data_IF_599096103967
#
_entry.id   IF_599096103967
#
_cell.length_a   1.000
_cell.length_b   1.000
_cell.length_c   1.000
_cell.angle_alpha   90.00
_cell.angle_beta   90.00
_cell.angle_gamma   90.00
#
_symmetry.space_group_name_H-M   'P 1'
#
loop_
_entity.id
_entity.type
_entity.pdbx_description
1 polymer ?
#
# COMPACT_ATOMS: atom_id res chain seq x y z
N UNK A 1 -2.01 2.70 -17.24
CA UNK A 1 -2.85 3.09 -15.91
C UNK A 1 -3.84 3.38 -15.88
N UNK A 2 -5.53 3.19 -16.05
CA UNK A 2 -6.26 4.77 -16.19
C UNK A 2 -6.85 5.11 -15.09
N UNK A 3 -6.71 5.12 -14.11
CA UNK A 3 -6.92 5.97 -12.92
C UNK A 3 -8.63 6.54 -12.46
N UNK A 4 -9.26 5.76 -13.12
CA UNK A 4 -10.50 5.63 -13.02
C UNK A 4 -10.83 3.99 -12.41
N UNK A 5 -10.25 3.58 -11.66
CA UNK A 5 -11.00 1.88 -10.93
C UNK A 5 -10.49 2.09 -9.90
N UNK A 6 -11.52 2.10 -8.73
CA UNK A 6 -11.38 2.09 -7.06
C UNK A 6 -12.25 0.36 -6.66
N UNK A 7 -11.47 -0.16 -5.93
CA UNK A 7 -12.35 -1.57 -5.59
C UNK A 7 -11.96 -0.97 -4.29
N UNK A 8 -12.61 -1.83 -3.38
CA UNK A 8 -12.93 -2.48 -1.56
C UNK A 8 -13.24 -3.30 -1.94
N UNK A 9 -12.02 -4.17 -1.43
CA UNK A 9 -12.02 -5.65 -0.87
C UNK A 9 -11.45 -6.41 -0.15
N UNK A 10 -11.39 -6.84 1.12
CA UNK A 10 -10.24 -8.19 1.59
C UNK A 10 -9.86 -8.70 0.82
N UNK A 11 -8.23 -8.35 2.03
CA UNK A 11 -7.49 -8.75 1.42
C UNK A 11 -7.04 -10.63 1.22
N UNK A 12 -7.61 -11.39 1.64
CA UNK A 12 -7.86 -12.62 1.25
C UNK A 12 -8.52 -12.76 -0.24
N UNK A 13 -9.47 -12.42 -0.42
CA UNK A 13 -10.13 -12.25 -2.16
C UNK A 13 -9.58 -11.79 -2.94
N UNK A 14 -8.45 -10.97 -2.96
CA UNK A 14 -7.55 -10.41 -3.81
C UNK A 14 -6.78 -11.43 -4.28
N UNK A 15 -6.48 -11.68 -5.88
CA UNK A 15 -6.06 -12.42 -6.65
C UNK A 15 -4.18 -12.29 -6.31
N UNK A 16 -3.69 -13.43 -6.47
CA UNK A 16 -1.97 -12.94 -6.08
C UNK A 16 -1.48 -12.19 -6.92
N UNK A 17 -1.89 -11.92 -7.96
CA UNK A 17 -1.61 -10.34 -9.24
C UNK A 17 -2.62 -9.30 -9.59
N UNK A 18 -2.93 -8.98 -8.37
CA UNK A 18 -4.05 -7.98 -9.14
C UNK A 18 -3.84 -7.22 -10.46
N UNK A 19 -5.00 -7.32 -11.21
CA UNK A 19 -5.41 -6.95 -12.55
C UNK A 19 -6.53 -6.32 -11.93
N UNK A 20 -6.86 -4.60 -12.87
CA UNK A 20 -7.40 -3.54 -12.85
C UNK A 20 -8.68 -4.03 -14.07
N UNK A 21 -9.70 -3.97 -13.36
CA UNK A 21 -10.95 -4.62 -14.28
C UNK A 21 -11.22 -3.67 -14.87
N UNK A 22 -10.78 -2.33 -15.50
CA UNK A 22 -11.23 -1.18 -16.52
C UNK A 22 -10.28 -1.25 -17.73
N UNK A 23 -8.93 -2.12 -17.28
CA UNK A 23 -7.66 -1.45 -18.62
C UNK A 23 -6.68 -3.08 -18.47
N UNK A 24 -6.95 -4.01 -17.85
CA UNK A 24 -5.84 -5.11 -17.49
C UNK A 24 -4.69 -4.68 -16.82
N UNK A 25 -4.73 -3.40 -16.82
CA UNK A 25 -3.29 -2.85 -16.14
C UNK A 25 -2.97 -3.40 -14.48
N UNK A 26 -1.28 -3.86 -14.27
CA UNK A 26 -1.21 -4.67 -13.53
C UNK A 26 -0.83 -3.35 -11.77
N UNK A 27 -0.26 -2.83 -12.49
CA UNK A 27 -0.09 -1.43 -11.25
C UNK A 27 -1.59 -0.59 -10.63
N UNK A 28 -1.56 -1.03 -9.48
CA UNK A 28 -2.59 -1.04 -8.73
C UNK A 28 -1.94 -0.64 -7.36
N UNK A 29 -2.45 0.96 -6.57
CA UNK A 29 -2.04 1.37 -5.46
C UNK A 29 -3.09 0.77 -4.15
N UNK A 30 -2.11 -0.02 -3.09
CA UNK A 30 -2.95 -0.51 -1.87
C UNK A 30 -3.33 0.84 -1.12
N UNK A 31 -4.56 1.19 -0.74
CA UNK A 31 -5.18 2.03 -0.11
C UNK A 31 -5.39 1.60 0.83
N UNK A 32 -5.49 2.25 2.29
CA UNK A 32 -6.58 2.21 3.51
C UNK A 32 -7.47 2.62 3.51
N UNK A 33 -8.77 2.33 4.18
CA UNK A 33 -10.15 2.85 4.03
C UNK A 33 -10.37 4.60 4.46
N UNK A 34 -9.04 5.04 5.37
CA UNK A 34 -9.26 6.40 5.54
C UNK A 34 -8.08 7.39 4.36
N UNK A 35 -7.39 6.74 3.95
CA UNK A 35 -6.54 6.91 2.95
C UNK A 35 -7.75 7.18 1.51
N UNK A 36 -8.98 6.92 0.93
CA UNK A 36 -9.01 7.10 0.56
C UNK A 36 -9.52 7.75 -0.34
N UNK A 37 -9.23 9.40 0.34
CA UNK A 37 -9.24 10.62 -0.13
C UNK A 37 -7.84 10.88 -0.88
N UNK A 38 -6.79 10.46 -0.79
CA UNK A 38 -5.68 10.21 -1.37
C UNK A 38 -5.90 10.12 -2.65
N UNK A 39 -6.64 9.26 -3.59
CA UNK A 39 -7.27 8.69 -4.32
C UNK A 39 -7.47 10.39 -5.31
N UNK A 40 -8.51 11.40 -4.80
CA UNK A 40 -8.48 11.95 -5.28
C UNK A 40 -7.94 13.30 -5.46
N UNK A 41 -6.91 13.55 -4.74
CA UNK A 41 -5.61 14.51 -3.96
C UNK A 41 -4.85 13.76 -5.59
N UNK A 42 -4.44 12.80 -5.47
CA UNK A 42 -3.25 11.98 -6.94
C UNK A 42 -3.85 11.90 -8.46
N UNK A 43 -5.50 12.42 -8.42
CA UNK A 43 -6.08 11.84 -9.92
C UNK A 43 -6.27 14.08 -10.09
N UNK A 44 -5.83 15.10 -9.35
CA UNK A 44 -5.78 15.56 -9.56
C UNK A 44 -5.16 16.24 -10.77
N UNK A 45 -5.30 17.36 -11.68
CA UNK A 45 -3.82 17.74 -12.65
C UNK A 45 -3.02 18.79 -12.03
N UNK A 46 -3.53 19.65 -11.55
CA UNK A 46 -3.05 20.65 -11.06
C UNK A 46 -2.62 20.06 -9.22
N UNK A 47 -1.33 20.12 -9.06
CA UNK A 47 -1.45 19.44 -7.17
C UNK A 47 -0.29 20.44 -6.80
N UNK A 48 -0.63 20.98 -5.83
CA UNK A 48 0.62 21.40 -4.52
C UNK A 48 1.69 20.44 -4.26
N UNK A 49 2.25 21.06 -3.55
CA UNK A 49 4.07 19.99 -3.01
C UNK A 49 3.58 19.04 -2.39
N UNK A 50 2.65 19.07 -1.27
CA UNK A 50 1.68 18.05 -0.78
C UNK A 50 1.27 16.91 -1.40
N UNK A 51 0.51 17.68 -2.50
CA UNK A 51 -0.16 16.53 -3.53
C UNK A 51 0.66 15.80 -3.67
N UNK A 52 1.79 16.41 -4.72
CA UNK A 52 2.82 15.98 -5.53
C UNK A 52 3.23 14.83 -4.34
N UNK A 53 4.23 14.70 -3.21
CA UNK A 53 4.79 13.89 -2.05
C UNK A 53 3.53 12.59 -1.84
N UNK A 54 2.17 12.84 -2.17
CA UNK A 54 1.49 11.91 -1.90
C UNK A 54 1.24 11.20 -3.14
N UNK A 55 1.10 12.11 -4.38
CA UNK A 55 1.32 10.82 -5.68
C UNK A 55 2.58 10.04 -5.72
N UNK A 56 3.97 10.64 -5.13
CA UNK A 56 5.49 10.03 -5.51
C UNK A 56 4.92 8.78 -4.08
N UNK A 57 4.39 8.90 -2.73
CA UNK A 57 4.14 7.44 -1.85
C UNK A 57 3.09 6.90 -2.72
N UNK A 58 2.26 7.03 -3.33
CA UNK A 58 0.97 5.95 -3.97
C UNK A 58 1.58 5.38 -5.41
N UNK A 59 2.47 6.05 -6.11
CA UNK A 59 3.21 5.10 -7.22
C UNK A 59 4.46 3.99 -6.88
N UNK A 60 4.75 4.53 -5.76
CA UNK A 60 5.55 3.76 -4.79
C UNK A 60 4.95 2.41 -4.46
N UNK A 61 3.66 2.59 -3.62
CA UNK A 61 2.75 1.73 -2.88
C UNK A 61 2.33 0.72 -4.40
N UNK A 62 2.42 1.15 -5.61
CA UNK A 62 1.98 0.82 -6.83
C UNK A 62 2.89 -0.17 -7.30
N UNK A 63 4.19 0.37 -7.31
CA UNK A 63 4.84 -0.64 -7.82
C UNK A 63 5.38 -1.57 -6.65
N UNK A 64 5.50 -1.46 -5.75
CA UNK A 64 5.43 -2.61 -4.49
C UNK A 64 4.76 -3.56 -5.22
N UNK A 65 3.50 -3.60 -5.44
CA UNK A 65 1.92 -4.45 -5.61
C UNK A 65 2.66 -5.02 -6.98
N UNK A 66 3.04 -4.16 -7.84
CA UNK A 66 3.08 -4.82 -9.08
C UNK A 66 4.26 -5.90 -8.80
N UNK A 67 5.38 -5.79 -8.44
CA UNK A 67 6.38 -6.53 -7.84
C UNK A 67 6.18 -7.84 -7.26
N UNK A 68 5.19 -7.46 -6.20
CA UNK A 68 5.09 -8.76 -4.98
C UNK A 68 3.63 -9.30 -4.73
N UNK A 69 2.64 -8.42 -5.65
CA UNK A 69 1.29 -8.58 -5.19
C UNK A 69 0.42 -8.75 -4.23
N UNK A 70 0.07 -9.85 -4.33
CA UNK A 70 -0.96 -10.02 -2.89
C UNK A 70 -0.27 -9.28 -1.43
N UNK A 71 0.80 -9.94 -1.51
CA UNK A 71 1.83 -9.97 -0.10
C UNK A 71 2.62 -8.38 -0.12
N UNK A 72 2.62 -7.67 -0.79
CA UNK A 72 2.72 -6.07 -0.88
C UNK A 72 1.22 -5.72 -0.92
N UNK A 73 -0.24 -6.01 -1.15
CA UNK A 73 -1.42 -5.53 -0.51
C UNK A 73 -1.40 -5.95 1.48
N UNK A 74 -1.08 -7.20 1.26
CA UNK A 74 -0.74 -7.57 2.94
C UNK A 74 -0.11 -6.49 3.63
N UNK A 75 0.90 -6.55 3.34
CA UNK A 75 1.71 -5.80 4.16
C UNK A 75 1.77 -4.20 4.62
N UNK A 76 1.03 -3.87 3.22
CA UNK A 76 0.38 -1.97 3.35
C UNK A 76 -0.98 -1.78 3.89
N UNK A 77 -1.41 -3.16 4.02
CA UNK A 77 -2.57 -3.48 4.77
C UNK A 77 -2.67 -2.82 6.65
N UNK A 78 -1.08 -3.31 7.02
CA UNK A 78 -0.96 -2.78 8.22
C UNK A 78 -1.29 -1.77 8.72
N UNK A 79 -1.51 -1.57 10.01
CA UNK A 79 -1.35 0.03 10.62
C UNK A 79 0.01 1.05 10.95
N UNK A 80 0.29 2.10 10.06
CA UNK A 80 1.65 2.41 10.00
C UNK A 80 2.31 2.37 9.36
N UNK A 81 2.31 1.14 8.43
CA UNK A 81 3.43 0.30 7.85
C UNK A 81 3.19 1.50 6.49
N UNK A 82 4.14 2.25 6.54
CA UNK A 82 4.74 3.09 4.63
C UNK A 82 5.21 2.40 3.70
N UNK A 83 5.58 2.70 3.27
CA UNK A 83 6.51 2.31 2.04
C UNK A 83 7.62 1.54 2.21
N UNK A 84 8.47 2.55 2.99
CA UNK A 84 9.70 1.84 3.27
C UNK A 84 10.17 0.77 4.12
N UNK A 85 9.32 0.96 4.80
CA UNK A 85 8.96 -0.48 6.08
C UNK A 85 8.42 -1.49 5.38
N UNK A 86 7.50 -1.38 4.30
CA UNK A 86 6.67 -2.82 3.02
C UNK A 86 7.92 -2.91 2.21
N UNK A 87 8.95 -2.26 2.22
CA UNK A 87 10.08 -2.91 1.19
C UNK A 87 11.07 -3.39 1.91
N UNK A 88 11.16 -3.02 3.09
CA UNK A 88 12.18 -3.87 4.00
C UNK A 88 11.71 -5.20 4.21
N UNK A 89 10.62 -4.91 4.89
CA UNK A 89 9.75 -6.48 4.72
C UNK A 89 9.52 -7.51 3.61
N UNK A 90 9.38 -6.92 2.72
CA UNK A 90 9.34 -7.80 1.01
C UNK A 90 10.43 -8.24 1.02
N UNK A 91 12.07 -7.50 1.03
CA UNK A 91 12.77 -7.34 1.16
C UNK A 91 13.82 -9.05 1.69
N UNK A 92 13.44 -9.04 3.26
CA UNK A 92 13.82 -9.90 3.86
C UNK A 92 12.95 -11.37 4.21
N UNK A 93 11.72 -11.24 3.81
CA UNK A 93 10.44 -12.24 4.11
C UNK A 93 9.71 -12.38 2.91
N UNK A 94 9.76 -13.55 2.18
CA UNK A 94 8.81 -13.65 0.62
C UNK A 94 7.90 -14.92 1.54
N UNK A 95 7.49 -15.26 2.32
CA UNK A 95 6.33 -16.09 2.45
C UNK A 95 6.39 -16.63 4.40
N UNK A 96 5.14 -16.81 3.75
CA UNK A 96 4.07 -17.65 5.38
C UNK A 96 4.62 -17.27 6.32
N UNK A 97 4.30 -17.77 7.77
CA UNK A 97 4.04 -17.32 9.61
C UNK A 97 5.24 -16.61 9.48
N UNK A 98 6.37 -16.12 9.61
CA UNK A 98 7.56 -15.36 9.38
C UNK A 98 7.01 -14.00 8.75
N UNK A 99 6.35 -14.03 7.73
CA UNK A 99 6.37 -12.79 7.14
C UNK A 99 4.93 -12.06 7.92
N UNK A 100 3.88 -12.54 8.32
CA UNK A 100 3.27 -12.29 9.30
C UNK A 100 3.02 -11.45 10.53
N UNK A 101 4.20 -12.44 11.02
CA UNK A 101 4.82 -12.17 12.65
C UNK A 101 5.96 -10.87 12.26
N UNK A 102 6.55 -10.13 10.91
CA UNK A 102 7.40 -9.02 10.92
C UNK A 102 5.92 -7.91 10.57
N UNK A 103 4.95 -8.32 9.79
CA UNK A 103 4.04 -7.02 9.95
C UNK A 103 3.48 -7.07 11.32
N UNK A 104 3.20 -8.20 12.24
CA UNK A 104 2.52 -7.72 13.49
C UNK A 104 3.45 -7.02 14.34
N UNK A 105 4.73 -7.04 14.31
CA UNK A 105 5.99 -6.44 15.05
C UNK A 105 6.24 -5.39 14.61
N UNK A 106 6.03 -4.66 12.94
CA UNK A 106 6.21 -3.62 12.57
C UNK A 106 5.05 -2.49 13.30
N UNK A 107 3.66 -3.30 13.18
CA UNK A 107 2.36 -2.65 13.52
C UNK A 107 2.47 -2.42 15.30
N UNK A 108 3.08 -3.15 15.84
CA UNK A 108 3.56 -3.09 17.56
C UNK A 108 4.47 -2.05 17.46
N UNK A 109 5.77 -1.70 16.93
CA UNK A 109 6.72 -0.67 16.68
C UNK A 109 5.78 0.27 16.56
N UNK A 110 4.44 0.70 15.53
CA UNK A 110 4.45 1.90 15.08
C UNK A 110 3.76 2.15 16.24
N UNK A 111 2.79 1.63 16.56
CA UNK A 111 1.46 1.87 18.08
C UNK A 111 2.61 2.14 18.78
N UNK A 112 3.92 1.56 19.32
CA UNK A 112 4.81 1.87 20.31
C UNK A 112 5.48 3.49 20.82
N UNK A 113 6.28 4.00 19.48
CA UNK A 113 6.82 4.75 18.82
C UNK A 113 5.66 5.87 19.14
N UNK A 114 4.68 5.77 18.31
CA UNK A 114 3.22 6.74 18.14
C UNK A 114 2.83 7.30 18.75
N UNK A 115 3.12 6.60 20.72
CA UNK A 115 2.80 6.83 21.78
C UNK A 115 3.96 8.29 22.61
N UNK A 116 5.07 8.26 21.82
CA UNK A 116 5.70 9.08 22.47
C UNK A 116 5.88 10.00 21.63
N UNK A 117 5.56 10.40 20.47
CA UNK A 117 5.26 11.87 18.65
C UNK A 117 3.86 12.57 19.44
N UNK A 118 3.16 12.83 20.42
CA UNK A 118 2.28 14.05 20.61
C UNK A 118 3.35 15.17 20.76
#
# INVERSE_FOLDING_TARGET
NCRKWKSRTVVGRVQDQPVCGNCGARLIAALKPYEADLFAAANKKSKNTEEKAIEQKLIRNANMVLSSGKKAILILSARGVGPETASRILATYTDGDALMREILKAERNFVKTHRFWQ
#
